data_IF_452867754098
#
_entry.id   IF_452867754098
#
_cell.length_a   1.000
_cell.length_b   1.000
_cell.length_c   1.000
_cell.angle_alpha   90.00
_cell.angle_beta   90.00
_cell.angle_gamma   90.00
#
_symmetry.space_group_name_H-M   'P 1'
#
loop_
_entity.id
_entity.type
_entity.pdbx_description
1 polymer ?
#
# COMPACT_ATOMS: atom_id res chain seq x y z
N UNK A 1 -46.80 5.40 30.86
CA UNK A 1 -46.38 6.19 29.71
C UNK A 1 -46.63 7.10 29.06
N UNK A 2 -45.10 7.92 28.98
CA UNK A 2 -45.42 9.45 29.07
C UNK A 2 -44.64 9.48 27.32
N UNK A 3 -45.73 9.62 26.17
CA UNK A 3 -44.90 9.31 24.68
C UNK A 3 -44.79 11.22 24.58
N UNK A 4 -43.30 11.19 24.67
CA UNK A 4 -42.72 12.28 24.02
C UNK A 4 -42.95 12.64 22.42
N UNK A 5 -43.34 14.22 22.04
CA UNK A 5 -43.78 13.74 20.30
C UNK A 5 -42.19 14.39 20.08
N UNK A 6 -42.41 13.96 18.79
CA UNK A 6 -40.78 14.45 17.92
C UNK A 6 -41.22 15.69 17.89
N UNK A 7 -40.15 16.34 18.37
CA UNK A 7 -39.67 18.18 18.02
C UNK A 7 -39.56 18.34 16.41
N UNK A 8 -40.39 19.17 15.94
CA UNK A 8 -39.90 19.43 14.67
C UNK A 8 -38.64 19.88 14.63
N UNK A 9 -37.60 19.74 14.31
CA UNK A 9 -36.87 20.59 13.82
C UNK A 9 -36.47 21.65 12.55
N UNK A 10 -36.32 22.86 12.82
CA UNK A 10 -36.63 23.95 12.06
C UNK A 10 -35.60 23.35 10.70
N UNK A 11 -36.27 23.64 9.45
CA UNK A 11 -35.12 23.69 8.79
C UNK A 11 -34.11 24.69 8.97
N UNK A 12 -32.59 23.87 8.60
CA UNK A 12 -31.70 24.40 8.42
C UNK A 12 -31.68 25.38 7.46
N UNK A 13 -31.81 26.51 7.48
CA UNK A 13 -31.40 27.72 6.71
C UNK A 13 -29.97 27.36 5.61
N UNK A 14 -29.67 26.87 4.43
CA UNK A 14 -28.99 26.62 3.84
C UNK A 14 -27.78 27.65 3.81
N UNK A 15 -26.58 27.69 4.49
CA UNK A 15 -25.71 28.27 5.05
C UNK A 15 -25.14 29.24 3.63
N UNK A 16 -25.04 30.07 3.90
CA UNK A 16 -24.91 31.64 2.45
C UNK A 16 -23.67 30.78 1.99
N UNK A 17 -23.55 30.96 0.53
CA UNK A 17 -22.28 30.64 -0.35
C UNK A 17 -21.03 31.46 0.16
N UNK A 18 -19.98 30.88 -0.12
CA UNK A 18 -18.44 31.42 0.79
C UNK A 18 -18.54 32.97 -0.41
N UNK A 19 -17.64 34.23 0.44
CA UNK A 19 -17.05 34.73 -0.98
C UNK A 19 -16.45 34.05 -1.64
N UNK A 20 -16.24 35.21 -3.02
CA UNK A 20 -15.17 34.95 -3.82
C UNK A 20 -13.81 35.10 -3.59
N UNK A 21 -13.35 35.86 -2.66
CA UNK A 21 -12.05 36.06 -2.31
C UNK A 21 -11.87 34.71 -1.00
N UNK A 22 -12.81 34.17 -0.16
CA UNK A 22 -12.68 33.44 0.21
C UNK A 22 -12.60 31.70 -0.78
N UNK A 23 -13.34 32.18 -1.78
CA UNK A 23 -13.14 30.57 -2.63
C UNK A 23 -11.75 30.56 -3.15
N UNK A 24 -11.44 31.96 -3.91
CA UNK A 24 -9.93 32.13 -4.77
C UNK A 24 -8.93 31.47 -3.37
N UNK A 25 -8.97 32.24 -2.61
CA UNK A 25 -8.38 31.99 -1.22
C UNK A 25 -8.22 29.74 -0.87
N UNK A 26 -9.20 29.35 -1.20
CA UNK A 26 -9.01 27.74 -0.49
C UNK A 26 -8.68 27.36 -1.97
N UNK A 27 -8.60 27.75 -3.05
CA UNK A 27 -8.28 26.86 -4.74
C UNK A 27 -6.70 27.55 -4.54
N UNK A 28 -6.13 28.64 -4.13
CA UNK A 28 -4.70 28.82 -4.02
C UNK A 28 -3.78 28.28 -3.53
N UNK A 29 -4.39 27.70 -2.04
CA UNK A 29 -3.93 27.04 -1.23
C UNK A 29 -4.15 25.54 -1.40
N UNK A 30 -5.12 25.27 -1.87
CA UNK A 30 -4.98 23.77 -2.20
C UNK A 30 -3.80 23.24 -3.45
N UNK A 31 -3.78 24.50 -4.80
CA UNK A 31 -2.69 24.39 -5.67
C UNK A 31 -1.48 24.46 -5.25
N UNK A 32 -1.16 25.33 -4.03
CA UNK A 32 0.26 25.42 -3.02
C UNK A 32 0.65 24.20 -2.58
N UNK A 33 -0.46 22.92 -1.94
CA UNK A 33 -0.39 22.24 -1.16
C UNK A 33 0.25 20.87 -2.67
N UNK A 34 -0.11 21.30 -3.58
CA UNK A 34 0.25 20.33 -4.75
C UNK A 34 -0.72 19.46 -5.08
N UNK A 35 -1.96 19.86 -4.90
CA UNK A 35 -3.24 19.20 -5.82
C UNK A 35 -3.33 19.07 -7.24
N UNK A 36 -4.18 18.51 -7.58
CA UNK A 36 -3.85 18.55 -9.36
C UNK A 36 -5.30 19.70 -9.33
N UNK A 37 -5.58 20.26 -10.52
CA UNK A 37 -6.27 21.37 -10.94
C UNK A 37 -7.57 20.16 -11.70
N UNK A 38 -7.57 19.04 -11.75
CA UNK A 38 -8.66 18.42 -12.29
C UNK A 38 -8.16 16.89 -12.04
N UNK A 39 -9.47 15.82 -11.84
CA UNK A 39 -9.20 14.61 -11.48
C UNK A 39 -8.28 14.43 -12.02
N UNK A 40 -7.16 13.08 -11.45
CA UNK A 40 -6.53 12.25 -11.73
C UNK A 40 -6.46 10.77 -10.74
N UNK A 41 -6.23 10.11 -11.39
CA UNK A 41 -6.56 8.32 -10.62
C UNK A 41 -7.55 8.06 -10.04
N UNK A 42 -8.65 9.17 -9.70
CA UNK A 42 -9.49 8.83 -8.83
C UNK A 42 -9.41 9.77 -7.72
N UNK A 43 -8.67 10.61 -7.63
CA UNK A 43 -8.36 11.91 -7.20
C UNK A 43 -9.50 13.10 -7.06
N UNK A 44 -10.06 13.70 -6.36
CA UNK A 44 -11.12 14.48 -6.01
C UNK A 44 -10.34 15.63 -6.65
N UNK A 45 -9.13 16.08 -6.84
CA UNK A 45 -8.74 17.41 -7.24
C UNK A 45 -8.95 18.67 -6.68
N UNK A 46 -8.64 19.47 -7.17
CA UNK A 46 -9.09 21.48 -6.99
C UNK A 46 -10.33 21.34 -7.60
N UNK A 47 -10.99 21.19 -8.51
CA UNK A 47 -12.06 21.43 -9.10
C UNK A 47 -13.36 20.46 -8.18
N UNK A 48 -12.97 18.99 -7.93
CA UNK A 48 -13.85 18.85 -6.86
C UNK A 48 -14.26 19.42 -5.30
N UNK A 49 -13.38 19.40 -5.27
CA UNK A 49 -13.43 20.26 -3.63
C UNK A 49 -13.95 21.72 -3.61
N UNK A 50 -13.61 22.58 -4.48
CA UNK A 50 -14.61 23.53 -5.08
C UNK A 50 -15.97 23.71 -5.61
N UNK A 51 -16.14 22.45 -6.11
CA UNK A 51 -17.64 22.16 -6.02
C UNK A 51 -18.24 21.40 -5.22
N UNK A 52 -17.65 21.03 -3.69
CA UNK A 52 -18.31 20.56 -2.97
C UNK A 52 -18.18 21.53 -1.87
N UNK A 53 -17.64 22.91 -1.72
CA UNK A 53 -17.69 23.99 -0.83
C UNK A 53 -19.02 24.76 -1.98
N UNK A 54 -19.43 24.74 -3.06
CA UNK A 54 -20.13 25.83 -3.51
C UNK A 54 -21.69 25.06 -3.04
N UNK A 55 -21.37 23.55 -2.92
CA UNK A 55 -22.53 22.86 -2.53
C UNK A 55 -22.89 22.84 -0.96
N UNK A 56 -21.93 23.18 -0.30
CA UNK A 56 -21.83 23.45 1.11
C UNK A 56 -21.44 22.51 2.14
N UNK A 57 -21.45 21.16 1.22
CA UNK A 57 -21.07 19.79 1.99
C UNK A 57 -19.45 19.79 2.22
N UNK A 58 -19.14 20.79 2.16
CA UNK A 58 -17.52 20.76 3.53
C UNK A 58 -17.51 22.69 3.40
N UNK A 59 -16.44 23.16 4.29
CA UNK A 59 -16.31 24.37 4.63
C UNK A 59 -15.31 24.72 4.21
N UNK A 60 -14.72 26.26 4.34
CA UNK A 60 -13.40 26.62 3.59
C UNK A 60 -12.82 26.20 4.94
N UNK A 61 -13.03 26.22 6.33
CA UNK A 61 -11.92 26.25 7.44
C UNK A 61 -11.32 25.03 7.06
N UNK A 62 -12.46 23.74 6.60
CA UNK A 62 -11.51 22.48 6.53
C UNK A 62 -10.90 22.02 5.32
N UNK A 63 -11.34 22.57 4.61
CA UNK A 63 -10.43 23.01 3.19
C UNK A 63 -8.76 23.61 3.32
N UNK A 64 -9.01 24.51 3.83
CA UNK A 64 -7.67 25.50 4.50
C UNK A 64 -6.71 24.39 5.49
N UNK A 65 -7.46 24.04 6.34
CA UNK A 65 -6.91 22.92 7.19
C UNK A 65 -5.98 21.63 6.76
N UNK A 66 -6.83 21.11 5.40
CA UNK A 66 -6.53 20.29 4.76
C UNK A 66 -5.42 20.24 4.29
N UNK A 67 -5.05 21.75 3.06
CA UNK A 67 -4.42 22.52 2.77
C UNK A 67 -2.74 22.40 3.32
N UNK A 68 -3.09 22.41 4.61
CA UNK A 68 -1.87 22.57 5.84
C UNK A 68 -1.17 21.39 6.17
N UNK A 69 -2.17 20.20 6.60
CA UNK A 69 -2.04 18.93 6.65
C UNK A 69 -1.24 18.54 5.62
N UNK A 70 -1.51 18.88 4.35
CA UNK A 70 -1.12 17.90 3.42
C UNK A 70 0.31 18.38 2.97
N UNK A 71 0.88 20.22 3.23
CA UNK A 71 1.78 20.55 2.79
C UNK A 71 3.04 20.20 4.11
N UNK A 72 2.37 19.70 5.24
CA UNK A 72 2.81 19.04 6.73
C UNK A 72 3.30 17.70 6.08
N UNK A 73 2.97 16.82 5.12
CA UNK A 73 3.06 15.63 4.90
C UNK A 73 3.90 15.59 3.66
N UNK A 74 3.75 16.35 2.84
CA UNK A 74 4.70 16.55 1.26
C UNK A 74 6.25 17.18 2.15
N UNK A 75 6.06 18.34 3.01
CA UNK A 75 7.44 18.13 3.07
C UNK A 75 7.98 17.10 4.14
N UNK A 76 7.18 16.48 5.17
CA UNK A 76 8.20 15.89 5.83
C UNK A 76 8.15 14.57 5.03
N UNK A 77 7.30 14.04 4.02
CA UNK A 77 7.86 12.85 2.95
C UNK A 77 8.95 13.15 2.03
N UNK A 78 9.35 14.45 1.61
CA UNK A 78 10.40 15.38 1.01
C UNK A 78 12.34 14.69 1.98
N UNK A 79 11.51 15.60 3.08
CA UNK A 79 13.00 15.61 3.89
C UNK A 79 13.57 14.03 4.38
N UNK A 80 12.52 12.90 4.28
CA UNK A 80 12.91 11.50 4.45
C UNK A 80 13.26 10.96 3.31
N UNK A 81 13.70 11.68 1.71
CA UNK A 81 13.85 11.09 0.40
C UNK A 81 12.60 10.02 -0.28
N UNK A 82 10.96 10.48 0.62
CA UNK A 82 10.49 9.86 -0.54
C UNK A 82 9.43 11.03 -1.33
N UNK A 83 9.26 11.78 -0.83
CA UNK A 83 8.35 13.05 -1.65
C UNK A 83 7.25 12.50 -1.88
N UNK A 84 6.04 11.83 -1.22
CA UNK A 84 4.60 11.27 -1.39
C UNK A 84 4.04 12.37 -2.74
N UNK A 85 3.80 12.06 -3.29
CA UNK A 85 2.86 12.96 -4.03
C UNK A 85 1.61 13.31 -3.23
N UNK A 86 1.25 14.92 -3.15
CA UNK A 86 0.04 15.39 -2.52
C UNK A 86 -1.37 14.47 -3.20
N UNK A 87 -1.82 14.62 -4.31
CA UNK A 87 -2.71 14.01 -5.06
C UNK A 87 -3.10 12.41 -4.94
N UNK A 88 -1.64 11.34 -3.85
CA UNK A 88 -1.82 9.72 -3.46
C UNK A 88 -3.08 10.21 -2.14
N UNK A 89 -2.71 11.47 -1.14
CA UNK A 89 -3.74 11.62 -0.51
C UNK A 89 -5.26 11.91 -0.48
N UNK A 90 -5.33 12.71 -1.45
CA UNK A 90 -6.62 12.75 -2.01
C UNK A 90 -7.93 12.44 -2.80
N UNK A 91 -7.88 10.86 -2.08
CA UNK A 91 -8.68 10.23 -2.57
C UNK A 91 -9.50 9.75 -1.27
N UNK A 92 -11.01 9.55 -2.13
CA UNK A 92 -12.41 8.92 -1.11
C UNK A 92 -12.72 7.22 -2.20
N UNK A 93 -12.19 6.50 -1.22
CA UNK A 93 -12.49 4.89 -1.58
C UNK A 93 -13.70 4.56 -1.01
N UNK A 94 -14.76 3.89 -1.85
CA UNK A 94 -15.84 3.64 -1.26
C UNK A 94 -15.88 2.48 0.15
N UNK A 95 -14.63 1.99 0.31
CA UNK A 95 -14.90 1.56 1.37
C UNK A 95 -13.95 2.42 2.72
N UNK A 96 -13.55 3.87 2.69
CA UNK A 96 -13.18 4.56 3.35
C UNK A 96 -14.43 5.21 3.73
N UNK A 97 -15.59 5.89 2.66
CA UNK A 97 -17.05 6.59 2.99
C UNK A 97 -18.05 5.14 3.99
N UNK A 98 -17.67 3.96 3.60
CA UNK A 98 -18.31 2.87 3.99
C UNK A 98 -18.11 2.42 5.70
N UNK A 99 -16.72 3.13 6.13
CA UNK A 99 -16.80 3.19 7.31
C UNK A 99 -16.41 4.38 8.00
N UNK A 100 -16.96 5.48 7.42
CA UNK A 100 -16.92 7.06 7.63
C UNK A 100 -16.06 7.73 7.59
N UNK A 101 -14.96 7.37 6.54
CA UNK A 101 -13.52 8.07 6.30
C UNK A 101 -13.80 9.11 4.79
N UNK A 102 -13.15 9.72 5.06
CA UNK A 102 -13.08 10.45 3.79
C UNK A 102 -11.45 11.02 3.84
N UNK A 103 -11.20 11.62 2.43
CA UNK A 103 -9.59 12.06 2.93
C UNK A 103 -9.42 12.95 3.52
N UNK A 104 -10.26 14.18 3.88
CA UNK A 104 -9.84 15.14 5.00
C UNK A 104 -9.30 14.47 6.09
N UNK A 105 -10.45 13.35 6.80
CA UNK A 105 -9.80 12.74 8.14
C UNK A 105 -8.73 12.00 8.28
N UNK A 106 -8.84 11.01 7.05
CA UNK A 106 -7.39 10.42 6.80
C UNK A 106 -6.25 11.70 6.69
N UNK A 107 -6.30 12.49 6.47
CA UNK A 107 -4.88 13.41 5.95
C UNK A 107 -4.82 13.84 7.26
N UNK A 108 -5.70 14.40 8.10
CA UNK A 108 -5.88 15.05 9.44
C UNK A 108 -5.30 13.99 10.12
N UNK A 109 -5.04 12.77 10.76
CA UNK A 109 -5.18 11.47 11.29
C UNK A 109 -3.69 11.37 10.92
N UNK A 110 -3.45 11.51 9.74
CA UNK A 110 -1.92 11.37 9.35
C UNK A 110 -0.93 12.73 9.33
N UNK A 111 -1.78 13.51 9.78
CA UNK A 111 -0.63 14.89 9.89
C UNK A 111 -0.75 15.08 11.27
N UNK A 112 -0.41 14.25 12.27
CA UNK A 112 -0.57 14.72 13.78
C UNK A 112 1.15 13.71 13.86
N UNK A 113 1.65 14.22 15.17
CA UNK A 113 2.99 13.86 14.99
C UNK A 113 3.12 12.31 15.69
N UNK A 114 1.95 11.94 16.28
CA UNK A 114 1.99 10.40 16.46
C UNK A 114 1.91 9.81 15.21
N UNK A 115 1.46 10.08 14.16
CA UNK A 115 1.69 9.40 13.28
C UNK A 115 2.49 9.48 12.27
N UNK A 116 3.84 10.06 13.00
CA UNK A 116 5.16 9.97 11.97
C UNK A 116 5.78 8.95 11.79
N UNK A 117 5.65 7.40 12.90
CA UNK A 117 6.22 6.58 12.69
C UNK A 117 5.96 6.06 11.14
N UNK A 118 4.46 6.05 10.63
CA UNK A 118 3.26 5.88 9.72
C UNK A 118 4.24 6.05 9.06
N UNK A 119 4.35 7.72 8.71
CA UNK A 119 4.31 8.04 7.30
C UNK A 119 5.93 7.94 6.97
N UNK A 120 6.92 7.93 8.30
CA UNK A 120 8.45 7.36 8.23
C UNK A 120 8.51 6.18 7.57
N UNK A 121 7.51 5.38 7.68
CA UNK A 121 7.57 4.40 7.14
C UNK A 121 7.37 4.10 5.22
N UNK A 122 5.79 5.07 5.05
CA UNK A 122 5.52 5.10 3.68
C UNK A 122 7.11 6.00 2.74
N UNK A 123 7.50 7.21 3.69
CA UNK A 123 8.67 8.00 2.75
C UNK A 123 9.85 6.90 2.76
N UNK A 124 10.20 5.87 3.52
CA UNK A 124 11.76 5.45 3.39
C UNK A 124 11.28 4.39 2.12
N UNK A 125 10.09 3.58 2.47
CA UNK A 125 9.86 2.54 1.58
C UNK A 125 9.79 3.14 0.10
N UNK A 126 9.01 4.15 -0.29
CA UNK A 126 8.96 4.39 -1.30
C UNK A 126 10.59 5.56 -2.11
N UNK A 127 10.86 6.15 -1.01
CA UNK A 127 12.31 6.82 -1.21
C UNK A 127 13.37 4.90 -1.78
N UNK A 128 13.34 3.95 -1.25
CA UNK A 128 13.97 3.13 -1.27
C UNK A 128 13.68 2.44 -3.29
N UNK A 129 11.99 2.67 -3.16
CA UNK A 129 11.55 2.22 -4.56
C UNK A 129 11.93 3.06 -5.26
N UNK A 130 12.37 4.02 -5.42
CA UNK A 130 12.39 5.57 -6.20
C UNK A 130 13.60 5.44 -6.71
N UNK A 131 14.35 5.31 -6.00
CA UNK A 131 15.96 5.02 -6.05
C UNK A 131 16.47 3.39 -7.10
N UNK A 132 15.56 2.61 -6.80
CA UNK A 132 15.27 1.45 -8.04
C UNK A 132 14.98 1.99 -9.20
N UNK A 133 13.61 2.91 -9.43
CA UNK A 133 13.43 3.24 -10.65
C UNK A 133 13.94 4.00 -11.40
N UNK A 134 14.82 4.68 -10.25
CA UNK A 134 15.91 5.58 -11.19
C UNK A 134 17.07 4.68 -12.48
N UNK A 135 17.63 3.56 -11.21
CA UNK A 135 18.59 2.83 -11.43
C UNK A 135 18.59 1.56 -12.52
N UNK A 136 16.93 1.14 -12.67
CA UNK A 136 16.69 0.13 -13.45
C UNK A 136 17.25 -0.78 -14.29
N UNK A 137 17.04 0.26 -15.13
CA UNK A 137 17.11 0.56 -16.92
C UNK A 137 19.18 0.53 -17.07
N UNK A 138 19.51 0.84 -16.16
CA UNK A 138 21.04 0.27 -15.90
C UNK A 138 21.62 -0.39 -15.70
N UNK A 139 20.43 -1.45 -15.19
CA UNK A 139 20.65 -2.90 -14.93
C UNK A 139 21.38 -2.57 -13.03
N UNK A 140 21.73 -1.33 -12.25
CA UNK A 140 22.20 -1.20 -10.94
C UNK A 140 21.98 -1.58 -10.18
N UNK A 141 20.40 -2.03 -9.73
CA UNK A 141 19.43 -2.20 -8.60
C UNK A 141 18.39 -2.71 -9.47
N UNK A 142 17.95 -3.91 -8.91
CA UNK A 142 17.41 -4.93 -9.15
C UNK A 142 15.68 -4.56 -8.39
N UNK A 143 14.37 -4.60 -8.95
CA UNK A 143 13.33 -5.01 -8.24
C UNK A 143 13.06 -5.99 -6.77
N UNK A 144 13.71 -7.56 -6.97
CA UNK A 144 13.93 -7.95 -5.89
C UNK A 144 14.67 -7.71 -4.82
N UNK A 145 15.95 -7.17 -5.14
CA UNK A 145 16.67 -6.33 -4.14
C UNK A 145 15.78 -5.37 -3.24
N UNK A 146 15.33 -4.01 -4.15
CA UNK A 146 14.22 -3.25 -3.45
C UNK A 146 13.03 -4.00 -3.04
N UNK A 147 12.16 -4.70 -3.21
CA UNK A 147 11.28 -5.40 -2.53
C UNK A 147 11.98 -5.61 -1.54
N UNK A 148 12.82 -6.61 -1.12
CA UNK A 148 13.38 -7.17 -0.23
C UNK A 148 14.06 -5.99 1.04
N UNK A 149 14.83 -5.27 0.54
CA UNK A 149 15.04 -3.74 1.31
C UNK A 149 14.19 -2.92 2.27
N UNK A 150 13.14 -2.93 1.74
CA UNK A 150 12.43 -2.40 2.22
C UNK A 150 11.72 -3.09 3.47
N UNK A 151 12.10 -3.98 4.08
CA UNK A 151 12.06 -4.89 5.25
C UNK A 151 12.96 -3.78 6.27
N UNK A 152 13.67 -3.26 6.27
CA UNK A 152 14.38 -2.46 6.92
C UNK A 152 13.39 -1.42 7.38
N UNK A 153 12.68 -0.41 6.30
CA UNK A 153 11.90 0.44 6.81
C UNK A 153 10.54 -0.33 7.68
N UNK A 154 10.37 -1.29 7.64
CA UNK A 154 9.25 -2.10 8.26
C UNK A 154 9.92 -2.29 9.95
N UNK A 155 10.67 -2.85 9.87
CA UNK A 155 11.75 -3.02 11.17
C UNK A 155 11.89 -2.03 12.03
N UNK A 156 12.44 -0.77 11.38
CA UNK A 156 11.89 0.50 12.24
C UNK A 156 10.90 1.01 12.54
N UNK A 157 9.53 0.69 12.04
CA UNK A 157 8.51 1.61 12.27
C UNK A 157 7.66 0.35 13.74
N UNK A 158 8.50 -1.55 13.27
CA UNK A 158 7.81 -2.18 14.29
C UNK A 158 8.51 -1.91 15.74
N UNK A 159 9.56 -1.16 15.85
CA UNK A 159 10.32 -0.80 16.66
C UNK A 159 9.30 0.03 17.74
N UNK A 160 9.19 1.40 16.54
CA UNK A 160 8.45 2.69 17.57
C UNK A 160 6.88 2.29 17.76
N UNK A 161 6.43 1.21 17.13
CA UNK A 161 5.09 0.82 17.26
C UNK A 161 4.42 -0.28 18.17
N UNK A 162 5.83 -0.82 18.67
CA UNK A 162 5.67 -2.25 19.92
C UNK A 162 5.09 -1.22 21.19
N UNK A 163 4.13 -2.03 22.25
CA UNK A 163 3.63 -2.77 21.54
C UNK A 163 2.08 -3.11 20.96
N UNK A 164 1.26 -1.74 20.75
CA UNK A 164 0.00 -1.82 19.98
C UNK A 164 -0.21 -2.37 18.95
N UNK A 165 -1.22 -3.58 19.11
CA UNK A 165 -1.70 -4.07 17.92
C UNK A 165 -2.05 -3.30 16.44
N UNK A 166 -1.44 -3.83 15.20
CA UNK A 166 -1.76 -3.86 14.05
C UNK A 166 -3.03 -3.61 13.15
N UNK A 167 -2.93 -2.18 12.03
CA UNK A 167 -4.16 -2.46 11.44
C UNK A 167 -3.72 -3.59 10.38
N UNK A 168 -4.75 -4.63 10.90
CA UNK A 168 -5.08 -5.87 10.30
C UNK A 168 -6.34 -6.89 10.36
N UNK A 169 -7.24 -6.49 9.72
CA UNK A 169 -8.54 -6.83 9.95
C UNK A 169 -8.87 -8.18 9.89
N UNK A 170 -7.54 -9.19 10.15
CA UNK A 170 -7.57 -10.56 10.60
C UNK A 170 -6.90 -10.76 12.06
N UNK A 171 -7.01 -10.11 13.14
CA UNK A 171 -5.88 -9.89 14.27
C UNK A 171 -5.74 -11.58 14.76
N UNK A 172 -6.52 -12.60 14.14
CA UNK A 172 -6.52 -14.04 14.90
C UNK A 172 -5.17 -14.43 14.18
N UNK A 173 -5.08 -14.17 13.16
CA UNK A 173 -4.17 -14.97 12.17
C UNK A 173 -2.70 -14.49 12.64
N UNK A 174 -2.75 -13.02 12.64
CA UNK A 174 -1.19 -12.17 13.12
C UNK A 174 -0.82 -12.57 14.57
N UNK A 175 0.36 -13.39 15.22
CA UNK A 175 0.56 -13.77 16.14
C UNK A 175 1.50 -13.47 16.84
N UNK A 176 2.66 -12.35 16.13
CA UNK A 176 3.67 -11.99 16.87
C UNK A 176 4.28 -10.80 15.97
N UNK A 177 5.21 -10.08 16.21
CA UNK A 177 5.93 -9.28 15.46
C UNK A 177 6.62 -9.81 14.34
N UNK A 178 6.90 -11.07 14.20
CA UNK A 178 7.43 -11.35 12.85
C UNK A 178 6.33 -11.72 11.62
N UNK A 179 4.91 -12.07 12.15
CA UNK A 179 3.60 -12.22 11.54
C UNK A 179 3.19 -10.69 11.21
N UNK A 180 3.51 -9.63 11.86
CA UNK A 180 3.14 -8.15 11.53
C UNK A 180 4.04 -7.65 10.78
N UNK A 181 5.42 -7.52 11.00
CA UNK A 181 6.38 -7.21 10.16
C UNK A 181 5.84 -7.91 8.86
N UNK A 182 5.87 -8.71 8.36
CA UNK A 182 5.54 -9.41 7.07
C UNK A 182 4.02 -8.97 6.17
N UNK A 183 3.36 -8.67 7.47
CA UNK A 183 2.08 -8.32 6.84
C UNK A 183 2.29 -6.71 6.53
N UNK A 184 3.05 -5.80 6.76
CA UNK A 184 3.18 -5.02 6.46
C UNK A 184 3.87 -4.35 5.85
N UNK A 185 5.07 -5.09 5.28
CA UNK A 185 5.90 -4.96 4.47
C UNK A 185 5.26 -5.47 2.74
N UNK A 186 4.33 -6.57 2.97
CA UNK A 186 3.67 -6.92 1.61
C UNK A 186 2.50 -5.82 1.77
N UNK A 187 1.52 -5.60 2.42
CA UNK A 187 1.33 -4.11 1.86
C UNK A 187 1.86 -3.15 2.00
N UNK A 188 3.28 -2.77 1.99
CA UNK A 188 3.72 -1.46 1.54
C UNK A 188 4.40 -1.97 0.09
N UNK A 189 4.48 -3.23 0.03
CA UNK A 189 5.40 -4.04 -1.57
C UNK A 189 4.36 -3.86 -2.58
N UNK A 190 3.34 -4.29 -2.09
CA UNK A 190 2.26 -5.49 -3.35
C UNK A 190 0.53 -4.77 -3.18
N UNK A 191 0.65 -4.26 -1.71
CA UNK A 191 -0.81 -3.62 -1.54
C UNK A 191 -2.13 -4.89 -1.68
N UNK A 192 -1.53 -5.93 -1.93
CA UNK A 192 -2.70 -6.75 -2.27
C UNK A 192 -3.34 -7.38 -1.32
N UNK A 193 -4.83 -7.74 -1.62
CA UNK A 193 -5.77 -8.10 -0.45
C UNK A 193 -5.79 -9.57 -1.17
N UNK A 194 -6.35 -10.57 -0.62
CA UNK A 194 -6.57 -11.95 -0.97
C UNK A 194 -7.87 -12.54 -0.29
N UNK A 195 -8.73 -13.05 -1.30
CA UNK A 195 -9.99 -13.40 -1.07
C UNK A 195 -9.97 -15.38 -1.17
N UNK A 196 -10.66 -15.93 -0.45
CA UNK A 196 -10.81 -17.74 -0.92
C UNK A 196 -11.74 -17.90 -1.79
N UNK A 197 -11.28 -18.37 -3.43
CA UNK A 197 -12.13 -18.27 -4.36
C UNK A 197 -13.58 -18.84 -4.04
N UNK A 198 -13.07 -20.16 -3.02
CA UNK A 198 -14.10 -21.38 -2.53
C UNK A 198 -15.43 -20.91 -1.73
N UNK A 199 -14.85 -20.06 -0.69
CA UNK A 199 -15.85 -19.16 0.18
C UNK A 199 -16.23 -17.98 0.11
N UNK A 200 -15.66 -17.22 -0.52
CA UNK A 200 -15.99 -15.68 -1.00
C UNK A 200 -15.22 -14.68 0.57
N UNK A 201 -15.20 -15.81 1.11
CA UNK A 201 -14.10 -15.02 2.69
C UNK A 201 -12.40 -14.28 2.13
N UNK A 202 -12.15 -13.50 3.48
CA UNK A 202 -10.65 -12.50 2.92
C UNK A 202 -9.75 -13.85 3.28
N UNK A 203 -8.96 -14.36 2.49
CA UNK A 203 -7.88 -14.49 3.39
C UNK A 203 -6.74 -14.03 3.97
N UNK A 204 -6.47 -12.87 3.76
CA UNK A 204 -6.07 -11.63 4.15
C UNK A 204 -6.38 -10.22 3.31
N UNK A 205 -6.24 -8.90 4.34
CA UNK A 205 -7.01 -8.09 3.86
C UNK A 205 -5.82 -6.77 4.07
N UNK A 206 -5.70 -5.27 3.74
CA UNK A 206 -5.21 -4.32 4.12
C UNK A 206 -6.20 -3.56 4.26
N UNK A 207 -7.68 -3.68 4.47
CA UNK A 207 -8.58 -2.32 4.93
C UNK A 207 -8.35 -1.26 3.55
N UNK A 208 -8.82 -0.48 4.09
CA UNK A 208 -8.64 1.22 3.70
C UNK A 208 -6.89 0.91 3.50
N UNK A 209 -6.05 0.85 4.21
CA UNK A 209 -4.32 0.91 4.01
C UNK A 209 -4.16 -0.12 2.51
N UNK A 210 -4.87 -0.58 1.64
CA UNK A 210 -3.81 -1.89 1.03
C UNK A 210 -3.59 -0.58 -0.37
N UNK A 211 -4.13 0.66 -0.27
CA UNK A 211 -3.66 1.63 -1.18
C UNK A 211 -2.05 2.19 -0.78
N UNK A 212 -2.28 2.19 0.50
CA UNK A 212 -0.41 2.89 0.97
C UNK A 212 0.30 1.99 0.82
N UNK A 213 0.57 1.76 -0.42
CA UNK A 213 1.44 0.70 -0.78
C UNK A 213 2.55 1.56 -2.14
N UNK A 214 4.05 1.26 -2.32
CA UNK A 214 4.70 2.07 -3.07
C UNK A 214 4.59 2.13 -4.41
N UNK A 215 3.84 1.13 -4.77
CA UNK A 215 2.89 1.35 -6.43
C UNK A 215 2.42 2.22 -6.85
N UNK A 216 1.24 2.32 -5.74
CA UNK A 216 0.00 3.15 -6.16
C UNK A 216 0.75 4.71 -5.85
N UNK A 217 1.83 4.55 -4.97
CA UNK A 217 2.32 6.12 -4.84
C UNK A 217 3.06 6.64 -5.97
N UNK A 218 3.51 5.68 -6.58
CA UNK A 218 4.50 5.90 -7.99
C UNK A 218 3.20 6.28 -8.97
N UNK A 219 2.17 5.41 -9.31
CA UNK A 219 1.41 5.95 -10.19
C UNK A 219 0.74 7.32 -10.35
N UNK A 220 0.38 7.83 -8.92
CA UNK A 220 0.64 9.35 -8.60
C UNK A 220 1.29 10.13 -9.52
N UNK A 221 2.94 10.13 -8.53
CA UNK A 221 4.13 10.76 -9.19
C UNK A 221 4.15 10.73 -10.61
N UNK A 222 4.16 9.74 -11.32
CA UNK A 222 3.97 9.65 -13.04
C UNK A 222 3.00 10.31 -13.49
N UNK A 223 1.87 10.06 -13.26
CA UNK A 223 0.34 10.34 -13.50
C UNK A 223 -0.47 9.24 -13.97
N UNK A 224 0.04 8.03 -14.42
CA UNK A 224 -0.09 6.93 -14.76
C UNK A 224 -0.74 5.85 -14.03
N UNK A 225 -2.16 5.04 -14.46
CA UNK A 225 -2.22 3.73 -13.68
C UNK A 225 -1.50 2.26 -14.71
N UNK A 226 -0.89 1.69 -13.52
CA UNK A 226 0.09 0.75 -13.63
C UNK A 226 -0.24 -0.43 -13.03
N UNK A 227 -0.58 -1.88 -13.32
CA UNK A 227 -0.09 -2.83 -12.25
C UNK A 227 0.95 -2.99 -11.91
N UNK A 228 0.66 -3.83 -10.81
CA UNK A 228 1.91 -4.34 -9.78
C UNK A 228 3.16 -5.04 -10.65
N UNK A 229 2.76 -5.66 -11.44
CA UNK A 229 4.02 -6.52 -12.33
C UNK A 229 4.48 -5.42 -13.60
N UNK A 230 3.97 -4.35 -13.82
CA UNK A 230 4.49 -3.14 -14.68
C UNK A 230 5.22 -2.10 -13.79
N UNK A 231 5.17 -2.48 -12.71
CA UNK A 231 5.56 -1.13 -11.43
C UNK A 231 7.15 -1.76 -10.95
N UNK A 232 7.18 -3.23 -10.81
CA UNK A 232 7.80 -4.26 -10.35
C UNK A 232 9.04 -4.37 -11.41
N UNK A 233 8.27 -5.58 -12.00
CA UNK A 233 8.96 -6.33 -13.20
C UNK A 233 9.86 -7.42 -12.19
N UNK A 234 10.47 -8.24 -13.19
CA UNK A 234 11.65 -9.14 -12.54
C UNK A 234 13.20 -9.32 -12.18
N UNK A 235 13.50 -7.71 -12.59
CA UNK A 235 14.74 -7.86 -12.52
C UNK A 235 15.21 -7.93 -11.03
N UNK A 236 16.58 -9.09 -11.12
CA UNK A 236 17.11 -9.82 -10.00
C UNK A 236 16.97 -11.05 -9.51
N UNK A 237 15.84 -11.82 -10.26
CA UNK A 237 15.46 -12.72 -9.80
C UNK A 237 15.89 -14.03 -11.41
N UNK A 238 16.90 -15.06 -10.72
CA UNK A 238 17.10 -16.31 -11.78
C UNK A 238 16.30 -16.58 -12.47
N UNK A 239 16.42 -16.84 -13.33
CA UNK A 239 15.54 -17.24 -14.85
C UNK A 239 14.73 -18.29 -14.31
N UNK A 240 14.96 -19.16 -13.30
CA UNK A 240 13.87 -20.74 -13.14
C UNK A 240 12.95 -19.97 -12.67
N UNK A 241 12.94 -18.61 -11.67
CA UNK A 241 11.76 -18.01 -10.72
C UNK A 241 10.78 -17.08 -11.48
N UNK A 242 11.19 -17.24 -12.93
CA UNK A 242 10.78 -16.21 -13.83
C UNK A 242 9.71 -16.85 -14.82
N UNK A 243 10.77 -18.35 -15.16
CA UNK A 243 9.88 -18.92 -16.40
C UNK A 243 9.52 -18.29 -18.00
N UNK A 244 8.05 -17.61 -18.30
CA UNK A 244 8.40 -16.70 -19.29
C UNK A 244 8.68 -15.83 -19.14
N UNK A 245 8.82 -15.30 -20.65
CA UNK A 245 9.60 -13.61 -20.56
C UNK A 245 8.12 -12.46 -20.23
N UNK A 246 7.37 -13.29 -20.65
CA UNK A 246 5.73 -12.21 -20.40
C UNK A 246 5.55 -12.22 -18.86
N UNK A 247 6.21 -12.94 -18.32
CA UNK A 247 6.04 -13.15 -16.56
C UNK A 247 6.46 -11.99 -15.83
N UNK A 248 5.75 -10.84 -15.43
CA UNK A 248 6.14 -10.01 -14.92
C UNK A 248 5.95 -9.50 -13.24
N UNK A 249 4.66 -10.65 -13.04
CA UNK A 249 4.40 -10.32 -11.11
C UNK A 249 5.39 -11.07 -10.57
N UNK A 250 6.83 -11.54 -10.65
CA UNK A 250 7.59 -12.25 -8.87
C UNK A 250 7.72 -11.52 -7.98
N UNK A 251 7.79 -10.23 -8.07
CA UNK A 251 7.38 -9.52 -6.58
C UNK A 251 6.23 -9.84 -6.10
N UNK A 252 4.99 -9.27 -6.75
CA UNK A 252 3.77 -9.96 -6.16
C UNK A 252 3.54 -11.15 -5.54
N UNK A 253 3.68 -12.18 -6.48
CA UNK A 253 3.65 -13.57 -5.99
C UNK A 253 4.81 -13.87 -4.70
N UNK A 254 6.36 -13.50 -4.54
CA UNK A 254 6.61 -13.25 -3.89
C UNK A 254 5.98 -13.16 -1.77
N UNK A 255 5.53 -12.02 -2.37
CA UNK A 255 5.04 -11.38 -1.54
C UNK A 255 3.64 -12.06 -0.68
N UNK A 256 3.41 -12.58 -1.43
CA UNK A 256 1.39 -13.37 -1.26
C UNK A 256 2.19 -14.66 -0.76
N UNK A 257 3.29 -15.37 -1.02
CA UNK A 257 3.32 -17.04 -0.66
C UNK A 257 4.19 -16.94 0.21
N UNK A 258 5.11 -15.55 0.47
CA UNK A 258 5.71 -15.60 2.13
C UNK A 258 4.75 -15.12 2.86
N UNK A 259 3.36 -14.58 3.21
CA UNK A 259 2.43 -13.75 3.58
C UNK A 259 1.39 -15.37 4.08
N UNK A 260 1.13 -15.94 2.91
CA UNK A 260 0.37 -17.95 2.96
C UNK A 260 0.88 -18.13 3.98
N UNK A 261 2.71 -18.76 3.24
CA UNK A 261 3.36 -19.80 4.36
C UNK A 261 3.83 -19.53 5.37
N UNK A 262 3.47 -18.19 5.73
CA UNK A 262 4.65 -17.91 7.44
C UNK A 262 2.87 -16.97 8.35
N UNK A 263 2.47 -16.80 7.72
CA UNK A 263 1.42 -16.25 8.85
C UNK A 263 0.00 -16.83 8.51
N UNK A 264 -0.69 -17.65 7.33
CA UNK A 264 -1.30 -18.35 7.23
C UNK A 264 -1.44 -19.49 7.38
N UNK A 265 0.14 -20.43 7.79
CA UNK A 265 0.74 -21.52 7.65
C UNK A 265 0.38 -22.75 7.05
N UNK A 266 0.16 -22.29 5.31
CA UNK A 266 0.09 -22.56 4.05
C UNK A 266 1.27 -22.97 3.61
N UNK A 267 1.05 -24.63 3.56
CA UNK A 267 2.68 -25.77 3.32
C UNK A 267 2.83 -25.11 1.80
N UNK A 268 4.24 -25.05 1.38
CA UNK A 268 4.26 -25.07 -0.29
C UNK A 268 3.31 -26.40 -1.10
N UNK A 269 3.63 -27.40 -0.68
CA UNK A 269 3.13 -28.39 -1.21
C UNK A 269 1.53 -27.97 -1.60
N UNK A 270 0.58 -27.30 -0.71
CA UNK A 270 -0.98 -26.61 -0.78
C UNK A 270 -0.84 -25.57 -2.45
N UNK A 271 0.15 -24.38 -2.31
CA UNK A 271 0.31 -23.74 -3.35
C UNK A 271 0.90 -24.12 -4.29
N UNK A 272 1.38 -25.25 -4.16
CA UNK A 272 2.68 -26.16 -5.98
C UNK A 272 1.08 -26.72 -6.41
N UNK A 273 0.69 -26.98 -5.25
CA UNK A 273 -0.89 -28.17 -6.08
C UNK A 273 -2.36 -26.52 -6.69
N UNK A 274 -2.18 -25.20 -6.36
CA UNK A 274 -3.18 -24.61 -6.31
C UNK A 274 -2.05 -24.30 -8.32
N UNK A 275 -1.15 -24.39 -8.23
CA UNK A 275 -0.37 -23.81 -9.73
C UNK A 275 -0.50 -24.81 -10.73
N UNK A 276 -0.16 -25.76 -9.85
CA UNK A 276 -0.41 -27.23 -10.97
C UNK A 276 -2.59 -27.05 -11.78
N UNK A 277 -3.00 -26.88 -10.63
CA UNK A 277 -4.30 -26.58 -11.33
C UNK A 277 -4.74 -25.38 -12.36
N UNK A 278 -3.79 -25.09 -11.54
CA UNK A 278 -4.19 -23.32 -12.93
C UNK A 278 -3.44 -23.21 -14.33
N UNK A 279 -2.45 -24.52 -14.27
CA UNK A 279 -1.62 -24.87 -15.35
C UNK A 279 -2.62 -25.81 -16.43
N UNK A 280 -2.97 -26.88 -15.70
CA UNK A 280 -4.60 -27.93 -15.90
C UNK A 280 -5.65 -27.21 -16.48
N UNK A 281 -5.88 -26.09 -15.91
CA UNK A 281 -7.16 -25.58 -16.29
C UNK A 281 -6.85 -24.46 -17.64
N UNK A 282 -5.74 -24.64 -18.15
CA UNK A 282 -5.36 -23.06 -19.49
C UNK A 282 -5.37 -21.98 -18.52
N UNK A 283 -5.25 -21.59 -17.12
CA UNK A 283 -4.80 -20.15 -16.54
C UNK A 283 -3.80 -19.87 -16.28
N UNK A 284 -2.81 -20.72 -16.68
CA UNK A 284 -1.17 -19.86 -15.96
C UNK A 284 -0.31 -20.45 -17.45
N UNK A 285 0.70 -20.72 -17.79
CA UNK A 285 1.42 -21.32 -18.56
C UNK A 285 2.01 -22.52 -17.87
N UNK A 286 2.74 -23.64 -18.59
CA UNK A 286 3.40 -24.46 -17.47
C UNK A 286 4.74 -24.30 -17.33
N UNK A 287 5.51 -22.90 -17.57
CA UNK A 287 6.40 -22.67 -16.96
C UNK A 287 6.94 -21.88 -16.01
N UNK A 288 5.36 -21.03 -16.50
CA UNK A 288 5.06 -19.75 -15.07
C UNK A 288 4.46 -20.47 -14.04
N UNK A 289 3.76 -21.73 -14.14
CA UNK A 289 3.27 -22.68 -12.59
C UNK A 289 4.68 -23.16 -12.02
N UNK A 290 5.74 -23.55 -12.95
CA UNK A 290 7.06 -24.24 -12.28
C UNK A 290 7.63 -23.03 -12.30
N UNK A 291 7.43 -21.81 -12.42
CA UNK A 291 8.39 -20.82 -11.81
C UNK A 291 7.88 -20.22 -10.28
N UNK A 292 6.83 -20.38 -10.06
CA UNK A 292 5.79 -19.67 -8.77
C UNK A 292 6.14 -21.16 -7.95
N UNK A 293 5.62 -22.21 -8.64
CA UNK A 293 6.71 -23.46 -7.42
C UNK A 293 7.91 -23.46 -7.16
N UNK A 294 8.78 -23.12 -8.03
CA UNK A 294 10.07 -22.84 -7.46
C UNK A 294 10.29 -22.04 -6.61
N UNK A 295 9.39 -21.02 -6.30
CA UNK A 295 9.54 -19.50 -5.80
C UNK A 295 8.64 -20.00 -4.30
N UNK A 296 7.77 -20.59 -4.33
CA UNK A 296 6.90 -21.35 -3.20
C UNK A 296 8.04 -22.20 -2.56
N UNK A 297 9.10 -23.05 -3.15
CA UNK A 297 10.06 -23.92 -2.56
C UNK A 297 10.92 -23.44 -1.50
N UNK A 298 11.63 -22.35 -2.33
CA UNK A 298 12.51 -21.61 -2.08
C UNK A 298 12.16 -20.61 -0.81
N UNK A 299 11.12 -20.77 -0.51
CA UNK A 299 10.33 -19.19 0.46
C UNK A 299 10.46 -20.13 2.13
N UNK A 300 9.65 -21.92 1.50
CA UNK A 300 9.64 -22.58 2.32
C UNK A 300 11.24 -23.03 3.03
N UNK A 301 12.27 -22.95 2.31
CA UNK A 301 13.53 -23.61 2.45
C UNK A 301 14.17 -22.59 3.25
N UNK A 302 14.28 -21.48 2.53
CA UNK A 302 15.23 -20.38 3.01
C UNK A 302 15.01 -19.06 3.54
N UNK A 303 13.61 -19.08 4.27
CA UNK A 303 12.69 -17.75 4.56
C UNK A 303 12.04 -17.91 6.04
N UNK A 304 10.94 -19.08 6.13
CA UNK A 304 10.30 -19.20 6.86
C UNK A 304 10.95 -19.81 8.24
N UNK A 305 11.46 -21.17 7.64
CA UNK A 305 12.81 -21.70 9.18
C UNK A 305 13.38 -20.31 9.89
N UNK A 306 13.85 -18.98 8.91
CA UNK A 306 14.85 -18.16 10.22
C UNK A 306 14.05 -16.74 10.35
N UNK A 307 13.05 -16.37 9.73
CA UNK A 307 12.61 -15.37 9.99
C UNK A 307 11.91 -14.87 11.00
N UNK A 308 11.27 -15.65 11.48
CA UNK A 308 11.04 -15.22 13.19
C UNK A 308 12.13 -15.21 13.97
N UNK A 309 13.09 -15.83 13.92
CA UNK A 309 14.47 -15.57 14.99
C UNK A 309 15.83 -14.85 14.27
N UNK A 310 15.76 -14.79 13.03
CA UNK A 310 16.21 -13.45 12.50
C UNK A 310 16.20 -13.32 10.99
N UNK A 311 15.36 -11.72 11.39
CA UNK A 311 14.33 -11.21 9.67
C UNK A 311 15.95 -11.00 8.65
N UNK A 312 16.49 -10.32 8.85
CA UNK A 312 17.27 -9.73 8.42
C UNK A 312 18.43 -11.15 7.75
N UNK A 313 18.69 -11.94 8.32
CA UNK A 313 19.59 -13.78 7.89
C UNK A 313 18.01 -14.11 6.63
N UNK A 314 17.19 -14.30 7.07
CA UNK A 314 16.12 -14.28 6.36
C UNK A 314 15.73 -14.13 4.75
N UNK A 315 16.07 -12.73 4.92
CA UNK A 315 16.03 -11.87 3.73
C UNK A 315 17.07 -12.01 3.05
N UNK A 316 18.41 -12.29 3.56
CA UNK A 316 19.52 -12.34 2.89
C UNK A 316 19.44 -13.65 2.16
N UNK A 317 19.07 -14.49 2.58
CA UNK A 317 18.93 -16.31 1.99
C UNK A 317 18.43 -16.59 1.42
N UNK A 318 16.83 -15.85 1.35
CA UNK A 318 16.11 -15.87 0.65
C UNK A 318 16.67 -15.36 -0.60
N UNK A 319 17.37 -13.61 -0.47
CA UNK A 319 17.80 -13.10 -1.73
C UNK A 319 18.70 -14.29 -2.46
N UNK A 320 19.84 -14.05 -1.88
CA UNK A 320 21.15 -15.17 -2.83
C UNK A 320 20.19 -16.36 -3.28
N UNK A 321 19.26 -16.91 -3.01
CA UNK A 321 18.61 -18.02 -3.61
C UNK A 321 17.93 -17.58 -4.59
N UNK A 322 17.08 -16.33 -4.38
CA UNK A 322 16.37 -15.98 -5.64
C UNK A 322 16.87 -15.58 -7.29
N UNK A 323 18.70 -15.29 -6.46
CA UNK A 323 19.07 -14.57 -7.49
C UNK A 323 20.36 -15.81 -8.02
N UNK A 324 20.08 -17.23 -7.85
CA UNK A 324 20.92 -18.26 -8.06
C UNK A 324 22.02 -18.32 -7.73
N UNK A 325 22.42 -17.83 -6.63
CA UNK A 325 23.57 -17.39 -5.49
C UNK A 325 23.82 -19.27 -4.83
N UNK A 326 24.14 -19.64 -4.17
CA UNK A 326 24.38 -20.36 -3.08
C UNK A 326 23.89 -19.39 -1.45
N UNK A 327 22.50 -19.80 -0.90
CA UNK A 327 22.75 -19.70 0.22
C UNK A 327 23.93 -20.04 1.32
N UNK A 328 24.29 -19.12 2.22
CA UNK A 328 25.24 -19.15 3.07
C UNK A 328 25.07 -19.22 4.42
#
# INVERSE_FOLDING_TARGET
QVTVAPGSAAPVEPASPPSAEVTEQVAARLRAAGLNEQPMLGDTAISGHMQRLAAGEVDAETLLQYAADLDRLNRFSTEQGGSIPTAFWDVRSKEMAANGWDEYTVVRQIAVPEAEPYLLLLAQGYGRFLRFKATEAAGEDTALDAALDIFAAVAVYQEKMSPQPEPVDDPAAVKGRADAMLMVWQSLVAGSTRTNPLTGEPLFSHSIFARDNVGTIYQYDVGQEMSIAEMWGVTGFAPQFVGIAQNNNQVEHMSISMVLQLVLGESAIVLDGIEVEKAAAGKADEAEAQADMALNNAIQRDFVPFFTGDWQQAVERLRATLKGRPAE
#
